data_IF_337819382234
#
_entry.id   IF_337819382234
#
_cell.length_a   1.000
_cell.length_b   1.000
_cell.length_c   1.000
_cell.angle_alpha   90.00
_cell.angle_beta   90.00
_cell.angle_gamma   90.00
#
_symmetry.space_group_name_H-M   'P 1'
#
loop_
_entity.id
_entity.type
_entity.pdbx_description
1 polymer ?
#
# COMPACT_ATOMS: atom_id res chain seq x y z
N UNK A 1 -3.80 38.12 13.62
CA UNK A 1 -2.44 36.82 13.50
C UNK A 1 -3.20 35.39 12.91
N UNK A 2 -2.78 35.49 11.51
CA UNK A 2 -3.59 33.80 10.84
C UNK A 2 -2.56 32.62 11.19
N UNK A 3 -3.35 32.20 12.17
CA UNK A 3 -2.80 30.76 12.72
C UNK A 3 -2.08 29.97 12.00
N UNK A 4 -0.69 29.92 12.04
CA UNK A 4 0.04 28.80 11.00
C UNK A 4 -0.25 27.84 10.58
N UNK A 5 -1.50 27.24 11.54
CA UNK A 5 -2.00 25.77 11.25
C UNK A 5 -2.83 26.05 10.31
N UNK A 6 -3.81 27.24 10.30
CA UNK A 6 -4.80 27.42 9.22
C UNK A 6 -4.26 27.95 7.86
N UNK A 7 -3.10 28.41 8.28
CA UNK A 7 -2.52 28.88 6.88
C UNK A 7 -1.64 26.91 6.10
N UNK A 8 -1.43 26.28 6.75
CA UNK A 8 -0.77 24.95 6.21
C UNK A 8 -2.51 24.42 5.88
N UNK A 9 -3.52 24.08 6.56
CA UNK A 9 -4.68 23.30 5.83
C UNK A 9 -4.95 24.22 4.94
N UNK A 10 -5.31 25.48 4.73
CA UNK A 10 -5.54 25.88 3.50
C UNK A 10 -4.12 25.78 2.11
N UNK A 11 -3.36 25.93 2.39
CA UNK A 11 -2.48 25.84 1.59
C UNK A 11 -2.61 23.90 0.77
N UNK A 12 -2.80 22.98 2.04
CA UNK A 12 -3.12 21.45 1.61
C UNK A 12 -4.59 21.37 1.22
N UNK A 13 -5.71 22.18 1.36
CA UNK A 13 -6.82 22.08 0.62
C UNK A 13 -6.72 22.21 -1.07
N UNK A 14 -5.91 23.62 -0.97
CA UNK A 14 -5.54 24.07 -2.68
C UNK A 14 -5.48 22.95 -3.14
N UNK A 15 -4.43 21.87 -3.03
CA UNK A 15 -3.59 21.15 -3.75
C UNK A 15 -4.96 20.27 -4.61
N UNK A 16 -4.06 19.58 -5.61
CA UNK A 16 -4.59 18.20 -5.87
C UNK A 16 -4.95 17.17 -4.70
N UNK A 17 -6.33 16.37 -4.14
CA UNK A 17 -6.18 15.60 -3.40
C UNK A 17 -6.15 13.90 -4.37
N UNK A 18 -5.62 13.22 -4.23
CA UNK A 18 -5.32 12.14 -4.58
C UNK A 18 -5.38 10.88 -4.23
N UNK A 19 -6.48 9.64 -4.02
CA UNK A 19 -6.67 8.74 -3.39
C UNK A 19 -6.16 7.59 -3.87
N UNK A 20 -5.25 6.89 -2.86
CA UNK A 20 -4.17 6.09 -3.22
C UNK A 20 -4.68 4.52 -2.77
N UNK A 21 -5.90 4.45 -2.50
CA UNK A 21 -6.65 2.96 -1.77
C UNK A 21 -7.52 2.57 -2.81
N UNK A 22 -7.29 1.63 -2.49
CA UNK A 22 -8.43 0.75 -3.74
C UNK A 22 -9.74 0.45 -2.43
N UNK A 23 -10.82 1.20 -3.47
CA UNK A 23 -12.49 0.64 -3.05
C UNK A 23 -12.20 -1.03 -2.29
N UNK A 24 -13.01 -1.02 -1.17
CA UNK A 24 -12.89 -2.24 -0.38
C UNK A 24 -14.09 -3.21 -0.04
N UNK A 25 -14.35 -4.60 -0.30
CA UNK A 25 -15.84 -5.00 -0.16
C UNK A 25 -15.52 -6.54 0.32
N UNK A 26 -16.53 -7.29 0.07
CA UNK A 26 -16.37 -8.94 0.27
C UNK A 26 -15.64 -9.72 -0.80
N UNK A 27 -15.62 -8.75 -2.52
CA UNK A 27 -15.12 -9.24 -3.70
C UNK A 27 -14.06 -8.98 -3.71
N UNK A 28 -12.93 -7.74 -2.73
CA UNK A 28 -11.81 -7.74 -2.78
C UNK A 28 -10.70 -8.28 -3.28
N UNK A 29 -10.22 -8.46 -4.25
CA UNK A 29 -8.99 -9.17 -3.81
C UNK A 29 -7.75 -9.59 -2.88
N UNK A 30 -7.82 -10.33 -2.74
CA UNK A 30 -6.57 -10.74 -1.54
C UNK A 30 -5.80 -11.85 -1.51
N UNK A 31 -4.89 -11.99 -0.56
CA UNK A 31 -4.10 -13.00 -0.69
C UNK A 31 -4.57 -14.27 -0.73
N UNK A 32 -3.99 -15.04 -1.29
CA UNK A 32 -4.49 -16.29 -1.68
C UNK A 32 -4.77 -17.78 -0.58
N UNK A 33 -4.00 -17.37 0.35
CA UNK A 33 -3.87 -18.40 1.68
C UNK A 33 -5.01 -17.34 2.71
N UNK A 34 -5.55 -16.22 2.34
CA UNK A 34 -6.32 -15.94 3.14
C UNK A 34 -8.03 -16.25 3.06
N UNK A 35 -8.77 -16.39 3.87
CA UNK A 35 -10.29 -15.95 3.64
C UNK A 35 -10.60 -15.18 3.33
N UNK A 36 -11.46 -15.02 1.92
CA UNK A 36 -12.24 -13.84 1.93
C UNK A 36 -13.18 -12.65 2.97
N UNK A 37 -13.16 -11.48 2.57
CA UNK A 37 -13.91 -10.61 3.31
C UNK A 37 -15.19 -11.03 3.95
N UNK A 38 -15.90 -10.98 5.20
CA UNK A 38 -16.96 -11.39 5.15
C UNK A 38 -17.63 -10.44 6.06
N UNK A 39 -18.96 -10.08 4.84
CA UNK A 39 -19.63 -8.46 5.27
C UNK A 39 -21.04 -8.88 5.83
N UNK A 40 -21.83 -9.07 7.30
CA UNK A 40 -22.77 -9.29 7.97
C UNK A 40 -23.36 -8.26 8.41
N UNK A 41 -24.76 -7.84 7.76
CA UNK A 41 -25.73 -6.68 7.99
C UNK A 41 -26.62 -7.26 9.23
N UNK A 42 -25.88 -6.47 10.35
CA UNK A 42 -26.81 -6.96 11.69
C UNK A 42 -27.56 -6.40 11.91
N UNK A 43 -27.88 -4.42 11.91
CA UNK A 43 -29.30 -4.05 11.01
C UNK A 43 -29.41 -3.19 9.69
N UNK A 44 -30.52 -2.86 9.53
CA UNK A 44 -30.93 -2.12 8.23
C UNK A 44 -31.79 -0.59 8.75
N UNK A 45 -32.10 -0.46 7.84
CA UNK A 45 -33.01 0.89 7.89
C UNK A 45 -34.46 0.46 8.48
N UNK A 46 -34.79 -0.33 8.23
CA UNK A 46 -36.29 -0.78 9.37
C UNK A 46 -35.93 -0.79 10.73
N UNK A 47 -34.75 -1.44 10.91
CA UNK A 47 -34.26 -0.94 12.64
C UNK A 47 -33.96 0.63 12.77
N UNK A 48 -34.17 1.54 12.00
CA UNK A 48 -34.07 3.03 12.52
C UNK A 48 -32.54 3.24 12.26
N UNK A 49 -31.30 2.39 11.79
CA UNK A 49 -30.16 2.64 12.01
C UNK A 49 -29.22 1.13 10.84
N UNK A 50 -28.50 1.65 10.43
CA UNK A 50 -27.78 0.74 9.90
C UNK A 50 -26.47 0.45 10.06
N UNK A 51 -25.93 -1.02 10.42
CA UNK A 51 -25.05 -1.44 10.78
C UNK A 51 -24.74 -2.90 10.31
N UNK A 52 -23.33 -2.67 10.22
CA UNK A 52 -22.48 -4.32 9.77
C UNK A 52 -20.96 -4.86 10.87
N UNK A 53 -20.92 -5.76 10.53
CA UNK A 53 -19.89 -6.76 11.23
C UNK A 53 -19.26 -7.13 10.05
N UNK A 54 -17.90 -6.38 10.14
CA UNK A 54 -16.87 -7.22 9.02
C UNK A 54 -15.83 -7.73 9.61
N UNK A 55 -15.61 -9.22 8.62
CA UNK A 55 -14.23 -10.23 9.60
C UNK A 55 -13.57 -10.21 8.16
N UNK A 56 -11.98 -10.00 8.44
CA UNK A 56 -10.87 -10.32 7.36
C UNK A 56 -9.67 -10.01 7.93
N UNK A 57 -9.00 -10.34 7.33
CA UNK A 57 -7.58 -10.73 7.77
C UNK A 57 -6.35 -8.82 7.60
N UNK A 58 -5.69 -8.35 8.96
CA UNK A 58 -5.32 -6.97 8.77
C UNK A 58 -4.08 -6.70 7.02
N UNK A 59 -3.72 -7.75 7.11
CA UNK A 59 -3.19 -7.49 6.13
C UNK A 59 -4.23 -7.84 3.97
N UNK A 60 -5.32 -6.98 3.98
CA UNK A 60 -6.62 -7.28 3.42
C UNK A 60 -6.55 -5.94 2.83
N UNK A 61 -6.76 -5.61 1.35
CA UNK A 61 -6.74 -4.12 0.18
C UNK A 61 -5.13 -3.86 0.39
N UNK A 62 -5.51 -1.94 0.65
CA UNK A 62 -4.76 -1.38 1.20
C UNK A 62 -4.22 -1.34 2.45
N UNK A 63 -3.18 -1.41 2.86
CA UNK A 63 -2.75 -1.92 4.09
C UNK A 63 -1.14 -1.30 4.26
N UNK A 64 -1.22 -1.50 5.80
CA UNK A 64 0.19 -1.02 6.52
C UNK A 64 0.71 -2.47 7.41
N UNK A 65 1.79 -2.69 6.65
CA UNK A 65 2.75 -3.95 7.28
C UNK A 65 3.10 -3.04 8.56
N UNK A 66 2.84 -3.60 9.80
CA UNK A 66 3.71 -3.06 10.95
C UNK A 66 5.31 -3.96 11.18
N UNK A 67 6.50 -3.27 11.69
CA UNK A 67 7.25 -4.07 12.15
C UNK A 67 7.01 -5.53 12.27
N UNK A 68 6.15 -5.96 13.15
CA UNK A 68 5.73 -6.93 14.02
C UNK A 68 5.36 -8.32 12.75
N UNK A 69 5.08 -8.09 11.56
CA UNK A 69 4.96 -8.47 10.26
C UNK A 69 5.87 -9.87 10.10
N UNK A 70 7.25 -9.16 10.38
CA UNK A 70 8.42 -10.09 9.57
C UNK A 70 9.21 -9.86 10.66
N UNK A 71 9.36 -9.03 12.22
CA UNK A 71 10.30 -9.10 12.89
C UNK A 71 9.84 -9.39 14.39
N UNK A 72 9.48 -11.16 15.25
CA UNK A 72 8.83 -10.78 16.51
C UNK A 72 9.08 -9.78 17.45
N UNK A 73 8.56 -9.50 17.97
CA UNK A 73 8.71 -8.65 19.49
C UNK A 73 8.98 -7.47 18.56
N UNK A 74 8.74 -6.56 17.63
CA UNK A 74 8.81 -5.54 17.28
C UNK A 74 7.02 -4.95 17.23
N UNK A 75 7.52 -3.68 16.97
CA UNK A 75 6.06 -2.75 17.19
C UNK A 75 4.75 -3.24 16.64
N UNK A 76 4.03 -3.37 16.97
CA UNK A 76 2.65 -3.60 16.44
C UNK A 76 2.00 -1.97 15.63
N UNK A 77 1.00 -2.10 14.66
CA UNK A 77 0.61 -0.89 14.41
C UNK A 77 0.13 -0.05 15.20
N UNK A 78 -0.76 -0.24 16.23
CA UNK A 78 -1.24 1.41 17.30
C UNK A 78 0.08 1.53 18.23
N UNK A 79 1.05 1.05 17.77
CA UNK A 79 2.65 1.53 18.48
C UNK A 79 3.29 2.75 17.37
N UNK A 80 2.87 2.84 16.43
CA UNK A 80 3.08 4.22 15.34
C UNK A 80 2.41 5.36 15.71
N UNK A 81 3.74 6.38 15.80
CA UNK A 81 3.11 7.33 16.02
C UNK A 81 2.62 8.39 15.22
N UNK A 82 1.74 9.51 15.01
CA UNK A 82 0.97 9.86 14.24
C UNK A 82 2.08 10.58 13.31
N UNK A 83 2.67 11.00 13.50
CA UNK A 83 3.82 11.67 13.02
C UNK A 83 4.95 10.75 12.25
N UNK A 84 5.08 9.59 12.03
CA UNK A 84 5.63 8.67 11.52
C UNK A 84 4.50 8.19 10.31
N UNK A 85 3.47 8.80 10.10
CA UNK A 85 2.52 8.52 9.31
C UNK A 85 2.24 10.15 7.92
N UNK A 86 3.11 10.64 8.69
CA UNK A 86 3.00 11.61 7.47
C UNK A 86 4.62 12.32 7.15
N UNK A 87 4.67 11.71 5.52
CA UNK A 87 5.98 11.25 5.16
C UNK A 87 6.00 12.52 3.39
N UNK A 88 7.06 12.76 2.82
CA UNK A 88 7.08 12.66 1.91
C UNK A 88 7.12 11.40 0.74
N UNK A 89 6.81 11.55 -0.20
CA UNK A 89 6.72 10.37 -1.18
C UNK A 89 7.07 10.29 -2.44
N UNK A 90 8.10 9.99 -2.65
CA UNK A 90 8.82 9.52 -3.95
C UNK A 90 8.09 7.89 -4.80
N UNK A 91 7.62 8.27 -5.89
CA UNK A 91 7.39 7.20 -6.85
C UNK A 91 8.49 6.85 -7.85
N UNK A 92 8.82 5.98 -7.88
CA UNK A 92 9.60 4.82 -9.07
C UNK A 92 8.69 4.48 -10.10
N UNK A 93 8.37 4.77 -11.27
CA UNK A 93 8.29 4.16 -11.92
C UNK A 93 8.76 2.90 -12.96
N UNK A 94 8.10 1.58 -12.56
CA UNK A 94 8.56 0.55 -12.95
C UNK A 94 7.13 -0.26 -13.86
N UNK A 95 6.45 0.96 -14.39
CA UNK A 95 5.14 0.55 -15.03
C UNK A 95 5.72 -0.32 -16.27
N UNK A 96 6.67 -0.05 -17.57
CA UNK A 96 6.87 -0.62 -18.44
C UNK A 96 7.67 -2.23 -18.33
N UNK A 97 7.92 -1.80 -17.31
CA UNK A 97 8.66 -3.23 -17.10
C UNK A 97 8.18 -3.96 -16.70
N UNK A 98 7.55 -3.99 -15.67
CA UNK A 98 6.45 -4.92 -15.20
C UNK A 98 5.21 -5.35 -16.47
N UNK A 99 5.29 -4.67 -17.43
CA UNK A 99 4.32 -4.87 -18.71
C UNK A 99 5.06 -5.83 -19.42
N UNK A 100 6.21 -5.69 -19.49
CA UNK A 100 7.02 -6.40 -19.92
C UNK A 100 7.12 -8.22 -19.58
N UNK A 101 7.44 -7.68 -18.38
CA UNK A 101 7.94 -9.10 -17.37
C UNK A 101 7.05 -8.81 -16.37
N UNK A 102 5.84 -9.69 -15.89
CA UNK A 102 5.27 -9.92 -15.08
C UNK A 102 6.22 -10.47 -13.51
N UNK A 103 6.91 -11.09 -13.99
CA UNK A 103 8.09 -11.66 -13.29
C UNK A 103 9.19 -10.88 -12.60
N UNK A 104 9.32 -9.71 -13.26
CA UNK A 104 10.51 -8.64 -12.99
C UNK A 104 11.12 -8.59 -11.58
N UNK A 105 11.87 -8.46 -11.22
CA UNK A 105 12.25 -8.16 -10.00
C UNK A 105 13.12 -6.81 -9.31
N UNK A 106 12.41 -5.86 -8.56
CA UNK A 106 13.11 -4.52 -8.05
C UNK A 106 14.29 -4.89 -6.96
N UNK A 107 14.95 -4.28 -7.37
CA UNK A 107 16.61 -4.54 -6.59
C UNK A 107 17.13 -3.53 -6.15
N UNK A 108 17.98 -3.84 -5.41
CA UNK A 108 19.26 -2.51 -5.20
C UNK A 108 19.63 -1.54 -5.97
N UNK A 109 20.28 -2.15 -7.05
CA UNK A 109 20.87 -1.38 -8.29
C UNK A 109 19.74 -0.82 -8.52
N UNK A 110 18.01 -0.82 -9.18
CA UNK A 110 17.50 0.11 -9.61
C UNK A 110 17.62 1.08 -8.77
N UNK A 111 17.55 1.46 -6.89
CA UNK A 111 17.25 2.42 -6.40
C UNK A 111 18.53 3.37 -6.42
N UNK A 112 19.51 2.51 -6.59
CA UNK A 112 20.89 3.32 -6.86
C UNK A 112 21.55 4.04 -8.05
N UNK A 113 20.54 3.48 -9.45
CA UNK A 113 20.09 4.05 -10.50
C UNK A 113 19.33 5.25 -10.52
N UNK A 114 18.13 5.01 -9.83
CA UNK A 114 17.03 6.08 -9.69
C UNK A 114 17.73 7.61 -8.84
N UNK A 115 19.15 7.01 -7.65
CA UNK A 115 19.26 8.16 -7.03
C UNK A 115 20.09 8.89 -8.02
N UNK A 116 21.12 8.60 -8.59
CA UNK A 116 21.88 9.00 -9.73
C UNK A 116 21.53 9.50 -11.01
N UNK A 117 20.45 9.36 -10.94
CA UNK A 117 19.37 10.15 -12.33
C UNK A 117 18.85 11.40 -11.46
N UNK A 118 17.78 11.09 -10.14
CA UNK A 118 17.02 12.21 -9.25
C UNK A 118 17.65 12.70 -8.26
N UNK A 119 18.98 12.07 -7.50
CA UNK A 119 19.42 12.62 -6.53
C UNK A 119 19.49 11.75 -4.80
N UNK A 120 19.74 11.72 -4.11
CA UNK A 120 19.74 10.92 -3.08
C UNK A 120 18.08 10.77 -2.27
N UNK A 121 18.04 9.73 -2.04
CA UNK A 121 16.32 9.85 -1.24
C UNK A 121 16.35 10.12 -0.32
N UNK A 122 16.41 11.12 0.55
CA UNK A 122 16.23 11.57 1.89
C UNK A 122 15.73 10.93 2.75
N UNK A 123 16.21 10.34 4.15
CA UNK A 123 15.74 9.97 5.25
C UNK A 123 14.37 9.91 5.87
N UNK A 124 13.30 9.22 6.43
CA UNK A 124 12.02 9.40 6.27
C UNK A 124 11.05 9.98 4.68
N UNK A 125 11.75 9.80 4.24
CA UNK A 125 10.97 9.40 3.06
C UNK A 125 10.05 8.09 2.39
N UNK A 126 9.10 8.18 2.11
CA UNK A 126 8.40 7.15 1.92
C UNK A 126 8.79 6.66 0.19
N UNK A 127 8.73 5.31 0.08
CA UNK A 127 9.20 4.90 -1.13
C UNK A 127 8.20 3.98 -1.93
N UNK A 128 7.14 5.07 -3.21
CA UNK A 128 6.46 3.70 -3.60
C UNK A 128 6.96 3.27 -4.84
N UNK A 129 6.80 1.73 -4.92
CA UNK A 129 6.97 1.24 -6.39
C UNK A 129 5.80 1.24 -7.45
N UNK A 130 6.24 2.03 -8.32
CA UNK A 130 4.57 2.34 -9.01
C UNK A 130 4.85 1.18 -10.52
N UNK A 131 4.33 0.57 -10.37
CA UNK A 131 3.89 -0.77 -11.44
C UNK A 131 2.43 -1.02 -12.35
N UNK A 132 2.21 0.22 -12.15
CA UNK A 132 0.42 -0.05 -12.77
C UNK A 132 -0.47 -1.52 -12.54
N UNK A 133 0.20 -2.17 -11.54
CA UNK A 133 -0.87 -3.28 -11.18
C UNK A 133 -2.12 -3.05 -11.05
N UNK A 134 -2.34 -2.34 -10.36
CA UNK A 134 -3.88 -1.43 -9.60
C UNK A 134 -4.70 -1.17 -10.70
N UNK A 135 -4.61 -1.69 -11.97
CA UNK A 135 -5.44 -1.41 -12.98
C UNK A 135 -5.92 -2.90 -13.21
N UNK A 136 -5.72 -4.21 -12.26
CA UNK A 136 -6.02 -5.01 -12.45
C UNK A 136 -7.63 -5.22 -11.21
N UNK A 137 -7.30 -4.00 -10.44
CA UNK A 137 -8.64 -4.46 -9.50
C UNK A 137 -9.98 -3.83 -9.83
N UNK A 138 -10.72 -4.97 -9.62
CA UNK A 138 -10.83 -5.67 -8.54
C UNK A 138 -11.34 -6.90 -8.75
N UNK A 139 -10.35 -7.42 -10.05
CA UNK A 139 -10.54 -9.02 -10.71
C UNK A 139 -9.61 -9.78 -9.61
N UNK A 140 -9.94 -10.58 -9.12
CA UNK A 140 -9.20 -11.58 -8.08
C UNK A 140 -8.14 -12.37 -9.15
N UNK A 141 -8.83 -12.78 -10.51
CA UNK A 141 -8.11 -13.59 -11.04
C UNK A 141 -6.83 -12.08 -12.17
N UNK A 142 -7.47 -11.42 -11.88
CA UNK A 142 -6.50 -10.54 -13.06
C UNK A 142 -5.24 -10.29 -11.80
N UNK A 143 -5.62 -9.96 -10.71
CA UNK A 143 -4.38 -9.42 -9.36
C UNK A 143 -3.20 -10.60 -9.27
N UNK A 144 -4.15 -11.71 -9.35
CA UNK A 144 -3.37 -13.45 -9.60
C UNK A 144 -1.91 -13.38 -10.43
N UNK A 145 -2.95 -13.45 -11.35
CA UNK A 145 -1.84 -13.44 -12.70
C UNK A 145 -1.47 -14.45 -12.59
N UNK A 146 -2.02 -15.83 -12.83
CA UNK A 146 -1.35 -16.94 -12.36
C UNK A 146 -1.01 -17.69 -14.18
N UNK A 147 -0.07 -18.34 -14.10
CA UNK A 147 0.35 -18.98 -15.36
C UNK A 147 -0.52 -20.58 -15.56
N UNK A 148 -0.20 -20.73 -16.60
CA UNK A 148 -0.69 -21.89 -17.30
C UNK A 148 -0.28 -23.32 -15.94
N UNK A 149 0.76 -23.16 -15.29
CA UNK A 149 0.55 -24.03 -14.16
C UNK A 149 -0.25 -23.58 -12.97
N UNK A 150 -0.45 -22.72 -13.18
CA UNK A 150 -1.58 -22.35 -11.76
C UNK A 150 -0.60 -21.54 -11.22
N UNK A 151 1.01 -21.09 -10.82
CA UNK A 151 1.73 -20.48 -9.92
C UNK A 151 1.30 -18.84 -10.64
N UNK A 152 0.85 -18.02 -9.37
CA UNK A 152 0.72 -16.64 -9.18
C UNK A 152 2.23 -16.18 -9.75
N UNK A 153 2.16 -15.55 -10.69
CA UNK A 153 3.35 -15.11 -11.23
C UNK A 153 3.36 -13.43 -10.68
N UNK A 154 3.64 -13.44 -9.72
CA UNK A 154 4.02 -11.78 -8.68
C UNK A 154 5.17 -11.85 -7.66
N UNK A 155 5.85 -11.14 -8.24
CA UNK A 155 7.10 -11.04 -7.74
C UNK A 155 7.41 -9.53 -7.27
N UNK A 156 6.32 -8.62 -6.95
CA UNK A 156 6.38 -7.51 -6.47
C UNK A 156 4.89 -7.37 -5.36
N UNK A 157 5.42 -7.69 -4.15
CA UNK A 157 4.55 -7.49 -3.14
C UNK A 157 3.54 -6.51 -3.60
N UNK A 158 2.29 -6.71 -3.17
CA UNK A 158 1.44 -5.43 -3.78
C UNK A 158 2.06 -3.95 -3.24
N UNK A 159 2.28 -3.44 -3.70
CA UNK A 159 2.87 -2.12 -3.72
C UNK A 159 4.08 -2.38 -2.55
N UNK A 160 5.04 -2.30 -3.09
CA UNK A 160 6.25 -2.95 -2.18
C UNK A 160 6.47 -1.50 -1.20
N UNK A 161 5.80 -1.26 -0.31
CA UNK A 161 5.97 0.12 1.07
C UNK A 161 6.92 -0.63 1.63
N UNK A 162 8.29 -1.04 1.18
CA UNK A 162 8.51 -1.27 2.73
C UNK A 162 9.70 -0.05 3.22
N UNK A 163 9.21 -0.19 4.51
CA UNK A 163 10.05 1.16 5.35
C UNK A 163 11.78 0.71 5.44
N UNK A 164 11.86 -0.30 4.51
CA UNK A 164 13.03 -0.73 5.07
C UNK A 164 14.23 0.06 4.02
N UNK A 165 14.39 1.32 4.00
CA UNK A 165 16.16 1.91 3.77
C UNK A 165 16.54 1.92 5.15
N UNK A 166 16.57 0.58 5.40
CA UNK A 166 17.22 0.64 6.87
C UNK A 166 18.61 0.88 5.95
N UNK A 167 18.98 2.32 6.49
CA UNK A 167 20.87 2.54 6.43
C UNK A 167 21.35 1.83 7.81
N UNK A 168 21.94 0.54 7.41
CA UNK A 168 22.36 0.21 8.25
C UNK A 168 23.98 0.92 7.83
N UNK A 169 23.80 2.45 8.69
CA UNK A 169 25.14 3.03 8.85
C UNK A 169 25.88 2.91 10.17
N UNK A 170 26.41 2.36 10.84
CA UNK A 170 27.31 2.23 11.17
C UNK A 170 27.41 0.95 12.32
#
# INVERSE_FOLDING_TARGET
>A
MTNELMNALSIIKSKKWVDLTHSFDKDSPHFFMFDAANFKTLFDYQDGFFAQQFTFPGQYGTHIDAPCHFVPNTRYLHQLELKELVLPLIVIDQSERAKIDANFSFSKNDILEFEKQHGEIEAGTFVALRTDWSKRWPSQEAMDNKDAEGKIKFRAGGLMLSNSYLKSEK
#
